data_IF_078844433566
#
_entry.id   IF_078844433566
#
_cell.length_a   1.000
_cell.length_b   1.000
_cell.length_c   1.000
_cell.angle_alpha   90.00
_cell.angle_beta   90.00
_cell.angle_gamma   90.00
#
_symmetry.space_group_name_H-M   'P 1'
#
loop_
_entity.id
_entity.type
_entity.pdbx_description
1 polymer ?
#
# COMPACT_ATOMS: atom_id res chain seq x y z
N UNK A 1 14.81 -20.67 -41.65
CA UNK A 1 13.77 -20.05 -41.01
C UNK A 1 13.81 -20.48 -39.60
N UNK A 2 14.03 -20.39 -38.43
CA UNK A 2 14.02 -20.69 -37.51
C UNK A 2 14.54 -19.82 -36.42
N UNK A 3 14.06 -19.28 -35.84
CA UNK A 3 14.52 -17.62 -34.93
C UNK A 3 15.18 -18.23 -33.11
N UNK A 4 16.12 -18.35 -32.97
CA UNK A 4 16.91 -18.78 -31.68
C UNK A 4 16.27 -17.14 -30.77
N UNK A 5 15.52 -17.48 -29.77
CA UNK A 5 15.15 -16.86 -28.51
C UNK A 5 15.89 -16.68 -27.39
N UNK A 6 16.83 -16.17 -27.31
CA UNK A 6 17.94 -15.09 -26.68
C UNK A 6 17.06 -14.52 -25.37
N UNK A 7 16.89 -15.16 -24.27
CA UNK A 7 16.34 -14.73 -22.78
C UNK A 7 16.74 -13.40 -22.17
N UNK A 8 16.71 -12.23 -22.37
CA UNK A 8 17.35 -11.23 -21.78
C UNK A 8 16.35 -11.16 -20.61
N UNK A 9 17.22 -11.54 -19.35
CA UNK A 9 16.28 -10.99 -17.70
C UNK A 9 16.57 -9.71 -18.48
N UNK A 10 15.03 -8.88 -18.33
CA UNK A 10 15.15 -7.40 -18.01
C UNK A 10 15.19 -7.50 -17.04
N UNK A 11 16.89 -6.97 -16.16
CA UNK A 11 17.15 -5.87 -14.70
C UNK A 11 15.79 -4.53 -14.72
N UNK A 12 15.06 -4.76 -14.57
CA UNK A 12 14.30 -3.18 -14.47
C UNK A 12 14.41 -2.48 -13.01
N UNK A 13 15.37 -1.53 -13.55
CA UNK A 13 15.92 -0.56 -12.64
C UNK A 13 15.15 0.57 -12.38
N UNK A 14 13.88 0.16 -11.26
CA UNK A 14 13.29 1.48 -11.09
C UNK A 14 14.18 2.94 -10.49
N UNK A 15 13.76 3.81 -11.16
CA UNK A 15 14.60 5.09 -11.20
C UNK A 15 13.47 5.78 -10.24
N UNK A 16 13.55 6.35 -8.91
CA UNK A 16 12.72 7.03 -7.91
C UNK A 16 13.06 8.56 -8.60
N UNK A 17 12.55 9.37 -9.36
CA UNK A 17 12.22 10.90 -9.22
C UNK A 17 11.87 10.90 -8.18
N UNK A 18 12.62 11.86 -6.99
CA UNK A 18 13.24 12.52 -6.08
C UNK A 18 12.15 13.54 -6.08
N UNK A 19 10.46 13.77 -5.93
CA UNK A 19 10.22 15.13 -6.07
C UNK A 19 10.47 15.95 -4.42
N UNK A 20 11.02 17.21 -4.92
CA UNK A 20 11.53 17.99 -3.33
C UNK A 20 9.98 18.92 -3.98
N UNK A 21 9.27 18.91 -2.94
CA UNK A 21 8.06 19.94 -2.69
C UNK A 21 8.17 20.73 -1.36
N UNK A 22 8.97 21.58 -1.75
CA UNK A 22 8.54 22.74 -0.33
C UNK A 22 7.20 23.63 -0.66
N UNK A 23 6.46 23.57 0.32
CA UNK A 23 5.27 24.47 -0.03
C UNK A 23 4.60 24.40 1.55
N UNK A 24 4.92 25.39 1.89
CA UNK A 24 3.98 26.36 3.42
C UNK A 24 2.61 26.23 3.06
N UNK A 25 2.07 25.67 3.63
CA UNK A 25 0.54 26.62 4.16
C UNK A 25 -0.63 26.07 3.30
N UNK A 26 -1.70 25.37 3.58
CA UNK A 26 -3.02 25.88 3.74
C UNK A 26 -4.03 24.68 4.35
N UNK A 27 -4.54 25.32 5.06
CA UNK A 27 -5.36 24.38 6.18
C UNK A 27 -6.52 24.10 5.29
N UNK A 28 -6.62 22.94 4.59
CA UNK A 28 -7.89 22.10 3.81
C UNK A 28 -8.21 20.60 4.47
N UNK A 29 -9.20 20.11 4.78
CA UNK A 29 -9.47 19.00 4.27
C UNK A 29 -8.63 18.00 3.87
N UNK A 30 -7.72 16.95 3.59
CA UNK A 30 -6.72 16.29 3.09
C UNK A 30 -5.52 16.48 3.59
N UNK A 31 -4.69 17.01 4.22
CA UNK A 31 -3.85 16.65 5.04
C UNK A 31 -2.62 16.01 3.78
N UNK A 32 -1.99 16.32 3.66
CA UNK A 32 -0.86 16.05 2.33
C UNK A 32 0.48 15.28 3.69
N UNK A 33 0.46 15.17 4.92
CA UNK A 33 1.21 14.55 6.08
C UNK A 33 0.81 13.19 6.23
N UNK A 34 1.56 12.08 6.30
CA UNK A 34 1.28 11.06 6.85
C UNK A 34 0.64 11.28 8.39
N UNK A 35 -0.42 10.44 9.39
CA UNK A 35 -0.78 10.93 10.29
C UNK A 35 0.69 10.66 11.20
N UNK A 36 0.47 11.52 12.68
CA UNK A 36 1.36 11.26 13.57
C UNK A 36 1.74 10.21 13.91
N UNK A 37 3.42 9.72 13.58
CA UNK A 37 3.86 8.12 14.55
C UNK A 37 3.87 7.32 13.03
N UNK A 38 3.67 8.30 11.78
CA UNK A 38 4.36 7.94 10.36
C UNK A 38 4.64 8.80 9.40
N UNK A 39 5.60 8.35 8.74
CA UNK A 39 6.25 8.83 7.58
C UNK A 39 5.85 8.70 6.11
N UNK A 40 5.74 9.55 5.00
CA UNK A 40 5.29 9.31 3.58
C UNK A 40 6.71 8.97 3.10
N UNK A 41 6.58 7.80 2.68
CA UNK A 41 8.27 7.37 1.82
C UNK A 41 7.72 7.24 0.27
N UNK A 42 6.46 7.56 -0.23
CA UNK A 42 6.59 8.11 -1.80
C UNK A 42 4.78 7.55 -1.92
N UNK A 43 4.85 7.59 -3.38
CA UNK A 43 3.42 7.09 -3.39
C UNK A 43 3.02 6.28 -4.70
N UNK A 44 2.38 5.55 -5.28
CA UNK A 44 1.55 4.64 -6.21
C UNK A 44 -0.01 5.01 -6.51
N UNK A 45 -0.11 5.27 -7.90
CA UNK A 45 -0.70 5.53 -8.91
C UNK A 45 -1.61 6.89 -7.64
N UNK A 46 -0.77 7.56 -7.33
CA UNK A 46 -1.40 9.10 -6.66
C UNK A 46 -1.66 8.88 -4.90
N UNK A 47 -2.13 7.67 -4.47
CA UNK A 47 -2.00 7.03 -2.96
C UNK A 47 -0.89 7.02 -2.26
N UNK A 48 -0.75 7.39 -1.13
CA UNK A 48 0.46 7.03 -0.27
C UNK A 48 1.02 6.45 0.17
N UNK A 49 2.02 6.39 0.11
CA UNK A 49 3.23 4.95 0.52
C UNK A 49 3.97 5.77 1.79
N UNK A 50 3.27 4.77 3.09
CA UNK A 50 3.52 5.26 4.52
C UNK A 50 4.54 4.27 5.35
N UNK A 51 4.89 4.74 5.98
CA UNK A 51 5.94 3.52 7.36
C UNK A 51 5.67 4.11 8.68
N UNK A 52 5.32 3.18 9.48
CA UNK A 52 5.53 3.33 10.76
C UNK A 52 6.99 3.60 11.31
N UNK A 53 6.95 5.10 12.22
CA UNK A 53 8.28 5.41 12.62
C UNK A 53 9.03 4.44 13.49
N UNK A 54 8.41 4.14 14.11
CA UNK A 54 9.02 2.79 15.19
C UNK A 54 9.47 1.45 15.09
N UNK A 55 7.89 1.05 14.41
CA UNK A 55 7.92 -0.61 14.58
C UNK A 55 8.10 -0.87 13.04
N UNK A 56 8.29 0.80 11.28
CA UNK A 56 7.95 -0.12 10.26
C UNK A 56 6.81 -0.63 10.07
N UNK A 57 6.35 -1.57 11.00
CA UNK A 57 5.12 -2.72 10.94
C UNK A 57 3.31 -1.68 11.02
N UNK A 58 2.59 -1.92 10.39
CA UNK A 58 1.30 -2.08 10.13
C UNK A 58 1.03 -0.48 9.06
N UNK A 59 -0.36 -0.59 9.45
CA UNK A 59 -0.68 0.59 8.42
C UNK A 59 -1.93 1.25 9.97
N UNK A 60 -1.95 2.74 9.81
CA UNK A 60 -2.55 3.46 10.97
C UNK A 60 -3.85 2.76 11.05
N UNK A 61 -4.85 2.56 12.32
CA UNK A 61 -5.94 2.48 12.44
C UNK A 61 -7.16 3.53 11.65
N UNK A 62 -6.41 4.92 11.72
CA UNK A 62 -7.58 6.12 11.12
C UNK A 62 -7.05 5.93 9.73
N UNK A 63 -7.52 6.75 8.91
CA UNK A 63 -6.77 7.35 7.58
C UNK A 63 -7.52 8.10 6.68
N UNK A 64 -7.15 8.81 5.85
CA UNK A 64 -8.14 9.61 5.13
C UNK A 64 -9.36 9.05 4.45
N UNK A 65 -10.57 9.70 4.93
CA UNK A 65 -11.85 9.74 4.75
C UNK A 65 -11.92 9.17 3.37
N UNK A 66 -12.36 8.25 2.84
CA UNK A 66 -12.45 7.33 1.18
C UNK A 66 -11.35 7.11 0.72
N UNK A 67 -9.89 7.03 1.27
CA UNK A 67 -8.64 7.10 1.45
C UNK A 67 -8.38 5.79 1.30
N UNK A 68 -6.85 5.78 0.79
CA UNK A 68 -5.88 4.54 1.58
C UNK A 68 -4.54 4.92 1.45
N UNK A 69 -4.23 3.91 1.91
CA UNK A 69 -2.35 4.05 2.41
C UNK A 69 -1.73 2.47 1.52
N UNK A 70 -0.88 2.85 1.27
CA UNK A 70 -0.13 1.56 0.97
C UNK A 70 1.27 1.16 2.19
N UNK A 71 1.79 0.45 1.96
CA UNK A 71 3.28 0.26 2.85
C UNK A 71 3.91 -0.91 2.13
N UNK A 72 5.35 -0.04 2.22
CA UNK A 72 6.36 -1.63 1.51
C UNK A 72 6.92 -1.88 2.80
N UNK A 73 7.90 -3.18 2.01
CA UNK A 73 8.71 -4.25 3.11
C UNK A 73 10.14 -3.50 2.89
N UNK A 74 10.91 -3.89 3.83
CA UNK A 74 12.15 -3.22 3.50
C UNK A 74 12.97 -3.59 2.22
N UNK A 75 12.37 -4.54 1.49
CA UNK A 75 12.96 -4.72 -0.19
C UNK A 75 12.40 -4.14 -0.67
N UNK A 76 11.41 -2.78 -0.50
CA UNK A 76 10.58 -2.14 -1.18
C UNK A 76 9.08 -2.77 -1.94
N UNK A 77 9.04 -4.06 -2.11
CA UNK A 77 7.61 -4.52 -2.28
C UNK A 77 6.38 -4.39 -1.39
N UNK A 78 5.50 -4.08 -1.98
CA UNK A 78 4.02 -3.55 -0.78
C UNK A 78 3.74 -4.61 -0.14
N UNK A 79 3.75 -4.79 1.40
CA UNK A 79 3.31 -5.69 2.00
C UNK A 79 1.61 -5.09 2.09
N UNK A 80 0.85 -4.28 2.38
CA UNK A 80 -0.41 -4.06 2.90
C UNK A 80 -0.88 -2.87 1.85
N UNK A 81 -2.14 -2.85 1.63
CA UNK A 81 -2.88 -2.00 0.73
C UNK A 81 -3.90 -1.87 2.11
N UNK A 82 -4.28 -0.75 2.89
CA UNK A 82 -5.33 -0.42 3.70
C UNK A 82 -6.54 0.85 2.68
N UNK A 83 -7.76 0.28 2.52
CA UNK A 83 -8.77 1.24 2.40
C UNK A 83 -9.30 1.93 3.48
N UNK A 84 -10.11 2.69 3.82
CA UNK A 84 -11.00 3.73 4.31
C UNK A 84 -11.81 3.89 4.29
N UNK A 85 -13.46 3.79 5.28
CA UNK A 85 -14.38 4.47 4.91
C UNK A 85 -14.36 5.94 4.79
N UNK A 86 -15.71 6.40 5.00
CA UNK A 86 -16.26 7.64 4.81
C UNK A 86 -15.85 8.60 6.20
N UNK A 87 -16.06 7.61 7.34
CA UNK A 87 -15.53 8.50 8.19
C UNK A 87 -14.26 8.57 8.98
N UNK A 88 -13.13 7.55 7.82
CA UNK A 88 -11.54 7.31 8.05
C UNK A 88 -11.36 6.05 8.89
N UNK A 89 -12.54 5.11 9.02
CA UNK A 89 -11.96 3.73 10.00
C UNK A 89 -11.40 2.85 8.51
N UNK A 90 -10.97 1.59 8.90
CA UNK A 90 -10.24 0.85 8.04
C UNK A 90 -11.80 -0.14 7.49
N UNK A 91 -11.28 -0.49 6.37
CA UNK A 91 -13.05 -0.84 5.78
C UNK A 91 -12.13 -2.10 4.76
N UNK A 92 -10.65 -2.21 4.96
CA UNK A 92 -10.19 -3.57 4.08
C UNK A 92 -8.86 -3.28 4.25
N UNK A 93 -7.79 -4.59 4.08
CA UNK A 93 -6.90 -4.88 4.20
C UNK A 93 -6.33 -5.95 3.07
N UNK A 94 -5.41 -5.09 2.06
CA UNK A 94 -4.85 -6.54 1.20
C UNK A 94 -3.21 -6.41 1.48
N UNK A 95 -2.80 -7.89 2.11
CA UNK A 95 -1.91 -8.17 2.95
C UNK A 95 -1.18 -8.94 2.08
N UNK A 96 0.23 -9.04 1.99
CA UNK A 96 1.35 -9.09 0.45
C UNK A 96 2.35 -9.80 0.98
N UNK A 97 2.52 -10.00 2.07
CA UNK A 97 4.14 -10.28 2.70
C UNK A 97 4.31 -11.35 3.95
N UNK A 98 3.14 -11.92 4.15
CA UNK A 98 2.62 -12.94 5.28
C UNK A 98 1.82 -14.55 4.88
N UNK A 99 2.11 -15.53 4.90
CA UNK A 99 1.26 -16.30 4.44
C UNK A 99 1.12 -17.45 6.03
N UNK A 100 0.00 -17.12 6.58
CA UNK A 100 -0.56 -17.56 7.84
C UNK A 100 -1.61 -18.90 7.44
N UNK A 101 -1.47 -19.21 6.59
CA UNK A 101 -2.11 -20.51 6.11
C UNK A 101 -3.59 -19.95 5.46
N UNK A 102 -3.71 -18.86 4.87
CA UNK A 102 -4.81 -18.43 4.05
C UNK A 102 -4.26 -17.64 2.63
N UNK A 103 -2.65 -18.42 2.30
CA UNK A 103 -2.22 -18.48 1.24
C UNK A 103 -1.60 -16.38 0.65
N UNK A 104 -0.62 -16.28 0.19
CA UNK A 104 0.11 -14.91 -0.26
C UNK A 104 -0.49 -14.19 -1.80
N UNK A 105 -1.05 -13.65 -2.13
CA UNK A 105 -1.75 -12.25 -1.33
C UNK A 105 -3.50 -12.54 -0.38
N UNK A 106 -4.08 -12.40 0.16
CA UNK A 106 -5.20 -12.13 0.92
C UNK A 106 -5.74 -10.64 1.75
N UNK A 107 -7.00 -11.29 1.72
CA UNK A 107 -7.84 -9.97 2.42
C UNK A 107 -8.45 -10.13 3.31
N UNK A 108 -8.07 -8.71 3.87
CA UNK A 108 -8.95 -8.94 5.69
C UNK A 108 -10.43 -7.62 4.93
N UNK A 109 -11.52 -8.46 5.78
CA UNK A 109 -12.29 -7.37 5.70
C UNK A 109 -12.43 -6.52 7.19
N UNK A 110 -13.02 -5.48 7.67
CA UNK A 110 -13.25 -5.32 8.19
C UNK A 110 -14.79 -4.52 9.22
N UNK A 111 -15.32 -5.12 9.80
CA UNK A 111 -16.85 -5.20 10.09
C UNK A 111 -16.88 -4.80 11.70
N UNK A 112 -17.15 -3.58 11.70
CA UNK A 112 -17.92 -2.89 13.36
C UNK A 112 -16.62 -3.16 13.71
N UNK A 113 -15.21 -2.12 13.60
CA UNK A 113 -14.13 -2.12 13.75
C UNK A 113 -13.35 -3.14 13.97
N UNK A 114 -13.46 -4.34 13.59
CA UNK A 114 -13.19 -5.63 13.95
C UNK A 114 -12.49 -6.14 12.85
N UNK A 115 -11.26 -6.61 12.22
CA UNK A 115 -10.71 -7.02 11.44
C UNK A 115 -10.93 -8.79 11.33
N UNK A 116 -11.48 -8.67 9.98
CA UNK A 116 -12.15 -10.24 10.13
C UNK A 116 -11.22 -11.38 9.42
N UNK A 117 -11.64 -12.82 9.46
CA UNK A 117 -10.37 -13.25 9.42
C UNK A 117 -10.33 -13.79 7.52
N UNK A 118 -8.96 -13.42 7.39
CA UNK A 118 -8.28 -13.59 6.07
C UNK A 118 -9.11 -14.42 4.61
N UNK A 119 -9.15 -14.07 3.97
CA UNK A 119 -9.90 -14.58 2.38
C UNK A 119 -9.00 -14.22 1.52
N UNK A 120 -9.31 -15.10 0.47
CA UNK A 120 -8.41 -15.15 -0.96
C UNK A 120 -9.11 -13.89 -1.62
N UNK A 121 -8.06 -12.84 -1.97
CA UNK A 121 -8.26 -12.03 -3.00
C UNK A 121 -9.09 -11.66 -4.24
N UNK A 122 -9.92 -11.07 -4.41
CA UNK A 122 -10.94 -11.32 -6.18
C UNK A 122 -9.68 -10.41 -7.18
N UNK A 123 -10.06 -10.43 -8.28
CA UNK A 123 -9.34 -9.96 -9.39
C UNK A 123 -9.19 -8.65 -9.07
N UNK A 124 -10.08 -7.95 -9.05
CA UNK A 124 -10.08 -6.39 -9.11
C UNK A 124 -9.06 -6.19 -7.76
N UNK A 125 -8.90 -6.93 -6.61
CA UNK A 125 -8.38 -6.53 -5.52
C UNK A 125 -6.80 -6.63 -5.76
N UNK A 126 -6.65 -7.90 -6.20
CA UNK A 126 -5.04 -8.11 -6.79
C UNK A 126 -4.55 -7.14 -7.79
N UNK A 127 -5.08 -6.53 -8.99
CA UNK A 127 -4.86 -5.30 -9.63
C UNK A 127 -4.50 -3.94 -9.28
N UNK A 128 -5.08 -4.09 -7.21
CA UNK A 128 -4.26 -2.71 -6.32
C UNK A 128 -2.75 -3.22 -6.01
N UNK A 129 -2.49 -4.36 -6.25
CA UNK A 129 -1.14 -4.83 -5.70
C UNK A 129 0.18 -5.54 -6.70
N UNK A 130 -0.75 -5.70 -7.73
CA UNK A 130 0.16 -5.92 -8.85
C UNK A 130 0.45 -4.52 -9.74
N UNK A 131 1.76 -4.14 -9.41
CA UNK A 131 2.66 -3.14 -10.20
C UNK A 131 3.20 -4.00 -11.55
N UNK A 132 2.88 -3.47 -12.78
CA UNK A 132 3.80 -3.70 -13.81
C UNK A 132 4.86 -2.60 -14.43
#
# INVERSE_FOLDING_TARGET
MQILFSGKKTLIVYIIRRFKVGGRGSRSSGGNRAPNGYSTVGKIRGVRVIQDKKTGKGLPFYGPKNGSFYRKSRSGAVEQYRKYDSKGFPKKDIDTGHDHGQGDPHVHDWVNGKRQVGRPPTIGELNKIKFK
#
